data_IF_016713332699
#
_entry.id   IF_016713332699
#
_cell.length_a   1.000
_cell.length_b   1.000
_cell.length_c   1.000
_cell.angle_alpha   90.00
_cell.angle_beta   90.00
_cell.angle_gamma   90.00
#
_symmetry.space_group_name_H-M   'P 1'
#
loop_
_entity.id
_entity.type
_entity.pdbx_description
1 polymer ?
#
# COMPACT_ATOMS: atom_id res chain seq x y z
N UNK A 1 -6.89 18.59 -6.90
CA UNK A 1 -7.62 17.14 -6.15
C UNK A 1 -7.89 17.90 -4.81
N UNK A 2 -6.72 17.78 -3.96
CA UNK A 2 -6.52 18.55 -2.65
C UNK A 2 -7.51 19.42 -2.25
N UNK A 3 -7.34 20.65 -2.50
CA UNK A 3 -8.46 21.91 -2.52
C UNK A 3 -9.62 21.20 -2.80
N UNK A 4 -10.35 20.29 -3.77
CA UNK A 4 -11.65 19.75 -3.53
C UNK A 4 -11.67 18.71 -2.36
N UNK A 5 -10.82 18.28 -2.22
CA UNK A 5 -11.31 17.59 -0.93
C UNK A 5 -11.43 18.06 0.44
N UNK A 6 -10.45 19.53 0.33
CA UNK A 6 -10.85 20.03 1.60
C UNK A 6 -12.31 20.62 1.91
N UNK A 7 -13.23 21.08 0.86
CA UNK A 7 -14.33 21.40 0.76
C UNK A 7 -15.34 20.57 0.74
N UNK A 8 -14.90 19.12 0.84
CA UNK A 8 -15.78 18.10 1.87
C UNK A 8 -16.63 17.51 0.12
N UNK A 9 -15.86 17.34 -0.90
CA UNK A 9 -15.91 16.46 -1.89
C UNK A 9 -15.27 15.62 -1.85
N UNK A 10 -16.02 14.18 -2.33
CA UNK A 10 -14.81 13.34 -2.71
C UNK A 10 -14.30 12.65 -3.69
N UNK A 11 -13.05 12.64 -3.63
CA UNK A 11 -12.51 13.12 -4.83
C UNK A 11 -11.49 11.23 -5.36
N UNK A 12 -11.59 11.42 -6.13
CA UNK A 12 -10.65 10.29 -6.81
C UNK A 12 -9.61 10.45 -7.86
N UNK A 13 -8.65 9.70 -7.46
CA UNK A 13 -6.95 10.09 -8.41
C UNK A 13 -6.65 8.62 -8.32
N UNK A 14 -5.91 8.81 -9.61
CA UNK A 14 -4.88 7.89 -10.03
C UNK A 14 -3.25 8.20 -10.27
N UNK A 15 -3.01 7.02 -9.63
CA UNK A 15 -1.26 7.52 -9.41
C UNK A 15 -0.78 6.40 -9.95
N UNK A 16 0.74 6.46 -11.01
CA UNK A 16 1.31 5.21 -11.33
C UNK A 16 2.78 4.91 -10.04
N UNK A 17 2.00 4.26 -9.06
CA UNK A 17 2.79 4.15 -8.11
C UNK A 17 2.72 2.67 -7.64
N UNK A 18 3.76 1.77 -6.91
CA UNK A 18 3.75 -0.20 -6.65
C UNK A 18 3.29 0.03 -5.16
N UNK A 19 3.26 1.20 -4.52
CA UNK A 19 2.73 0.77 -2.96
C UNK A 19 2.23 2.17 -2.62
N UNK A 20 1.74 1.87 -1.84
CA UNK A 20 0.89 2.65 -0.76
C UNK A 20 1.63 4.15 -0.50
N UNK A 21 2.63 3.68 0.63
CA UNK A 21 3.49 4.86 0.92
C UNK A 21 3.88 5.46 0.15
N UNK A 22 4.81 4.86 -1.37
CA UNK A 22 5.57 5.87 -2.38
C UNK A 22 3.82 7.10 -2.93
N UNK A 23 2.73 6.43 -2.90
CA UNK A 23 1.67 7.34 -3.12
C UNK A 23 1.58 8.23 -2.68
N UNK A 24 1.71 8.60 -1.51
CA UNK A 24 1.34 9.81 -0.08
C UNK A 24 2.71 10.71 -0.50
N UNK A 25 3.90 9.79 -0.89
CA UNK A 25 5.70 10.62 -1.03
C UNK A 25 4.84 11.24 -2.41
N UNK A 26 4.43 11.19 -3.40
CA UNK A 26 4.35 11.33 -4.57
C UNK A 26 3.59 12.48 -4.35
N UNK A 27 2.35 12.40 -4.04
CA UNK A 27 1.36 13.54 -3.63
C UNK A 27 1.63 14.84 -2.82
N UNK A 28 2.82 14.63 -2.05
CA UNK A 28 3.61 15.57 -1.43
C UNK A 28 4.71 16.22 -2.02
N UNK A 29 5.58 15.58 -2.71
CA UNK A 29 6.43 15.83 -4.23
C UNK A 29 6.05 16.60 -5.35
N UNK A 30 5.07 16.27 -5.49
CA UNK A 30 4.20 17.27 -6.70
C UNK A 30 4.06 18.71 -6.13
N UNK A 31 4.27 19.57 -4.83
CA UNK A 31 4.12 20.33 -4.68
C UNK A 31 5.78 21.26 -4.51
N UNK A 32 6.40 22.57 -4.50
CA UNK A 32 7.13 23.34 -4.32
C UNK A 32 7.52 22.98 -3.08
N UNK A 33 8.68 22.89 -2.21
CA UNK A 33 9.47 22.69 -1.07
C UNK A 33 8.44 23.22 0.13
N UNK A 34 8.61 25.10 -0.24
CA UNK A 34 7.51 25.59 0.78
C UNK A 34 6.31 25.75 0.84
N UNK A 35 5.86 24.25 0.14
CA UNK A 35 4.22 24.09 0.03
C UNK A 35 4.13 22.72 0.80
N UNK A 36 5.11 22.16 1.08
CA UNK A 36 4.78 20.36 1.32
C UNK A 36 4.78 20.68 2.71
N UNK A 37 5.02 21.59 3.63
CA UNK A 37 4.10 20.87 4.92
C UNK A 37 2.35 21.58 4.68
N UNK A 38 2.48 22.05 4.30
CA UNK A 38 1.15 22.75 4.36
C UNK A 38 -0.14 21.27 3.44
N UNK A 39 0.68 20.87 2.64
CA UNK A 39 0.20 20.20 1.70
C UNK A 39 -0.11 18.90 2.31
N UNK A 40 0.74 18.29 3.29
CA UNK A 40 1.15 17.28 4.45
C UNK A 40 -0.44 17.51 5.34
N UNK A 41 -0.23 18.92 5.91
CA UNK A 41 -1.23 18.73 7.06
C UNK A 41 -2.63 18.21 6.40
N UNK A 42 -2.81 19.02 5.08
CA UNK A 42 -4.26 18.76 4.40
C UNK A 42 -4.20 17.46 3.59
N UNK A 43 -3.03 16.79 3.47
CA UNK A 43 -3.22 15.64 3.04
C UNK A 43 -3.80 14.69 4.32
N UNK A 44 -3.09 15.02 5.21
CA UNK A 44 -3.22 14.13 7.12
C UNK A 44 -4.82 14.17 6.92
N UNK A 45 -5.38 15.35 6.95
CA UNK A 45 -7.23 15.25 7.35
C UNK A 45 -7.74 14.84 6.10
N UNK A 46 -7.93 14.51 4.68
CA UNK A 46 -8.43 14.28 4.19
C UNK A 46 -8.29 13.16 2.84
N UNK A 47 -7.52 12.22 3.18
CA UNK A 47 -6.86 11.42 2.35
C UNK A 47 -7.45 10.22 3.51
N UNK A 48 -8.18 9.50 2.57
CA UNK A 48 -9.33 8.25 3.06
C UNK A 48 -8.92 7.00 2.55
N UNK A 49 -8.26 6.74 1.72
CA UNK A 49 -7.61 5.50 1.28
C UNK A 49 -6.38 5.43 0.02
N UNK A 50 -5.95 4.71 0.13
CA UNK A 50 -4.92 4.18 -1.17
C UNK A 50 -5.05 3.09 -1.40
N UNK A 51 -5.28 2.72 -2.82
CA UNK A 51 -5.45 1.37 -3.29
C UNK A 51 -4.17 1.18 -4.33
N UNK A 52 -2.94 0.10 -4.04
CA UNK A 52 -2.03 0.07 -5.37
C UNK A 52 -1.95 -0.89 -5.35
N UNK A 53 -1.95 -1.87 -6.75
CA UNK A 53 -2.49 -2.99 -8.11
C UNK A 53 -1.11 -3.28 -8.66
N UNK A 54 -1.13 -4.13 -8.46
CA UNK A 54 0.14 -4.77 -9.47
C UNK A 54 -0.49 -5.94 -10.10
N UNK A 55 -0.11 -6.27 -11.52
CA UNK A 55 -1.00 -7.14 -12.16
C UNK A 55 0.33 -8.41 -12.47
N UNK A 56 0.09 -9.82 -12.10
CA UNK A 56 1.01 -10.99 -11.91
C UNK A 56 0.42 -11.92 -12.99
N UNK A 57 1.29 -12.58 -13.26
CA UNK A 57 1.14 -13.73 -14.49
C UNK A 57 0.57 -14.61 -13.69
N UNK A 58 -0.48 -15.23 -14.13
CA UNK A 58 -1.82 -16.38 -13.38
C UNK A 58 -0.90 -17.38 -14.21
N UNK A 59 -0.78 -18.48 -12.98
CA UNK A 59 -0.75 -20.42 -13.56
C UNK A 59 -1.89 -20.67 -14.73
N UNK A 60 -1.51 -21.40 -15.64
CA UNK A 60 -1.86 -21.41 -16.53
C UNK A 60 -2.96 -20.43 -17.71
N UNK A 61 -2.20 -19.51 -17.50
CA UNK A 61 -2.35 -18.05 -18.31
C UNK A 61 -3.30 -17.07 -17.89
N UNK A 62 -3.20 -16.03 -18.49
CA UNK A 62 -3.84 -14.75 -18.39
C UNK A 62 -2.99 -14.14 -17.09
N UNK A 63 -3.75 -12.75 -16.36
CA UNK A 63 -3.21 -12.11 -15.62
C UNK A 63 -4.25 -12.08 -13.94
N UNK A 64 -3.55 -12.16 -12.40
CA UNK A 64 -4.51 -12.07 -11.84
C UNK A 64 -3.78 -10.60 -10.93
N UNK A 65 -4.73 -9.83 -10.54
CA UNK A 65 -4.18 -8.79 -9.98
C UNK A 65 -3.78 -8.81 -8.16
N UNK A 66 -2.63 -7.95 -7.71
CA UNK A 66 -2.43 -7.98 -6.47
C UNK A 66 -2.77 -6.89 -5.70
N UNK A 67 -3.21 -6.58 -4.00
CA UNK A 67 -3.59 -5.24 -3.95
C UNK A 67 -3.00 -4.95 -2.71
N UNK A 68 -2.44 -3.22 -2.15
CA UNK A 68 -2.23 -2.86 -1.43
C UNK A 68 -3.33 -2.00 -0.99
N UNK A 69 -3.91 -2.05 0.75
CA UNK A 69 -5.39 -1.33 0.78
C UNK A 69 -4.03 -0.46 2.04
N UNK A 70 -4.59 0.66 2.31
CA UNK A 70 -3.92 1.78 3.19
C UNK A 70 -5.55 2.69 3.54
N UNK A 71 -5.88 2.44 4.46
CA UNK A 71 -7.31 3.46 5.25
C UNK A 71 -6.65 4.57 6.13
N UNK A 72 -7.13 5.38 5.91
CA UNK A 72 -7.33 6.66 6.77
C UNK A 72 -7.69 6.48 8.04
N UNK A 73 -6.52 6.22 8.91
CA UNK A 73 -6.77 6.75 10.38
C UNK A 73 -5.55 7.74 11.36
N UNK A 74 -6.03 7.99 12.54
CA UNK A 74 -5.15 8.56 13.15
C UNK A 74 -3.20 8.53 12.93
N UNK A 75 -3.33 7.24 13.04
CA UNK A 75 -1.79 6.91 12.74
C UNK A 75 -1.44 7.52 11.81
N UNK A 76 -1.96 6.89 10.40
CA UNK A 76 -1.79 7.81 9.57
C UNK A 76 -1.65 9.25 9.21
N UNK A 77 -2.27 9.72 9.78
CA UNK A 77 -2.67 11.03 9.20
C UNK A 77 -1.33 11.90 10.47
N UNK A 78 -1.06 11.28 11.56
CA UNK A 78 0.57 11.81 12.02
C UNK A 78 1.52 11.60 11.12
N UNK A 79 1.80 10.44 10.30
CA UNK A 79 2.72 10.18 9.78
C UNK A 79 3.20 11.14 8.44
N UNK A 80 1.89 11.30 8.06
CA UNK A 80 1.45 12.21 6.75
C UNK A 80 2.52 13.51 7.54
N UNK A 81 1.91 14.25 8.18
CA UNK A 81 1.87 15.03 9.05
C UNK A 81 3.62 15.76 9.31
N UNK A 82 4.14 14.29 10.31
CA UNK A 82 5.70 14.13 10.57
C UNK A 82 6.58 13.91 9.36
N UNK A 83 5.82 13.39 8.20
CA UNK A 83 7.09 13.08 7.12
C UNK A 83 7.53 12.18 7.54
N UNK A 84 7.22 11.10 8.17
CA UNK A 84 7.33 9.62 8.45
C UNK A 84 6.68 8.38 7.66
N UNK A 85 7.47 9.08 6.51
CA UNK A 85 6.05 7.94 5.39
C UNK A 85 6.55 6.47 5.16
N UNK A 86 7.92 5.88 5.96
CA UNK A 86 8.51 4.90 6.11
C UNK A 86 7.64 4.28 7.43
N UNK A 87 7.17 4.68 8.04
CA UNK A 87 5.93 4.05 9.27
C UNK A 87 4.65 3.40 8.51
N UNK A 88 4.40 4.07 7.47
CA UNK A 88 3.29 3.83 6.63
C UNK A 88 3.10 2.40 6.14
N UNK A 89 4.18 1.66 6.32
CA UNK A 89 4.59 0.03 5.48
C UNK A 89 4.02 -0.67 6.87
N UNK A 90 4.61 0.01 7.89
CA UNK A 90 4.25 -1.08 9.46
C UNK A 90 2.65 -0.68 9.77
N UNK A 91 2.03 0.04 9.52
CA UNK A 91 0.59 0.28 9.74
C UNK A 91 0.03 -0.52 8.64
N UNK A 92 0.09 -0.62 7.49
CA UNK A 92 -0.34 -1.70 6.51
C UNK A 92 -0.32 -2.70 7.26
N UNK A 93 0.91 -3.49 7.67
CA UNK A 93 0.84 -4.72 8.18
C UNK A 93 0.36 -5.12 9.11
N UNK A 94 0.12 -4.23 10.06
CA UNK A 94 -0.37 -4.47 11.61
C UNK A 94 -2.44 -4.24 11.63
N UNK A 95 -2.42 -3.55 10.39
CA UNK A 95 -3.95 -3.05 10.03
C UNK A 95 -4.68 -3.72 9.90
N UNK A 96 -3.95 -5.39 9.62
CA UNK A 96 -5.45 -5.72 8.66
C UNK A 96 -6.95 -6.51 9.67
N UNK A 97 -6.76 -5.68 10.83
CA UNK A 97 -8.29 -6.09 11.34
C UNK A 97 -8.65 -4.87 11.33
N UNK A 98 -8.30 -3.45 10.66
CA UNK A 98 -8.85 -2.67 9.90
C UNK A 98 -9.22 -2.52 8.64
N UNK A 99 -9.13 -3.27 7.78
CA UNK A 99 -8.98 -3.66 6.31
C UNK A 99 -8.45 -3.18 5.81
N UNK A 100 -6.77 -3.09 6.39
CA UNK A 100 -5.45 -2.59 5.59
C UNK A 100 -5.14 -3.66 4.79
N UNK A 101 -4.42 -4.36 3.68
CA UNK A 101 -3.56 -5.07 3.25
C UNK A 101 -2.33 -4.81 2.50
N UNK A 102 -1.47 -5.40 3.02
CA UNK A 102 0.16 -5.32 2.58
C UNK A 102 -0.07 -6.03 1.10
N UNK A 103 0.67 -5.74 0.14
CA UNK A 103 1.26 -5.81 -1.06
C UNK A 103 1.86 -7.50 -0.88
N UNK A 104 2.83 -7.31 -0.20
CA UNK A 104 3.72 -8.32 -0.15
C UNK A 104 2.47 -9.69 0.58
N UNK A 105 1.55 -9.25 1.62
CA UNK A 105 1.04 -10.34 1.88
C UNK A 105 -0.35 -10.73 1.19
N UNK A 106 -0.49 -10.29 0.65
CA UNK A 106 -1.51 -10.18 -0.68
C UNK A 106 -0.59 -11.52 -1.84
N UNK A 107 0.61 -10.95 -1.87
CA UNK A 107 1.10 -11.53 -3.03
C UNK A 107 1.25 -13.21 -2.46
N UNK A 108 1.86 -13.22 -1.05
CA UNK A 108 1.49 -14.74 -0.38
C UNK A 108 0.26 -15.42 -0.50
N UNK A 109 -0.60 -14.71 -0.68
CA UNK A 109 -2.01 -15.12 -0.59
C UNK A 109 -1.82 -15.80 -1.79
N UNK A 110 -1.99 -15.08 -3.08
CA UNK A 110 -1.94 -15.67 -4.50
C UNK A 110 -1.11 -16.91 -4.43
N UNK A 111 -0.01 -16.76 -4.01
CA UNK A 111 0.74 -18.32 -3.75
C UNK A 111 0.38 -19.30 -3.17
N UNK A 112 -0.09 -19.23 -2.10
CA UNK A 112 -1.14 -20.32 -1.00
C UNK A 112 -1.96 -21.02 -2.35
N UNK A 113 -2.79 -20.00 -2.71
CA UNK A 113 -4.01 -19.89 -3.55
C UNK A 113 -3.67 -21.21 -4.71
N UNK A 114 -2.61 -21.05 -5.12
CA UNK A 114 -1.54 -21.94 -6.23
C UNK A 114 -2.04 -20.65 -7.40
N UNK A 115 -2.17 -19.15 -7.48
CA UNK A 115 -2.95 -19.13 -9.12
C UNK A 115 -1.68 -18.34 -9.51
N UNK A 116 -0.51 -17.80 -8.70
CA UNK A 116 0.40 -17.51 -9.41
C UNK A 116 1.89 -18.39 -8.20
N UNK A 117 3.01 -18.45 -9.30
CA UNK A 117 4.45 -18.98 -9.04
C UNK A 117 4.95 -18.00 -7.81
N UNK A 118 5.83 -18.78 -7.01
CA UNK A 118 6.70 -17.73 -6.26
C UNK A 118 7.63 -17.02 -6.22
N UNK A 119 7.71 -16.93 -7.72
CA UNK A 119 9.25 -16.44 -8.59
C UNK A 119 8.72 -15.40 -9.05
N UNK A 120 7.54 -15.41 -9.67
CA UNK A 120 7.19 -14.38 -10.33
C UNK A 120 6.08 -13.58 -8.95
N UNK A 121 5.73 -13.96 -7.72
CA UNK A 121 5.57 -12.95 -6.75
C UNK A 121 6.59 -12.28 -5.82
N UNK A 122 7.85 -12.99 -5.74
CA UNK A 122 8.75 -12.80 -5.48
C UNK A 122 9.29 -11.78 -6.05
N UNK A 123 9.33 -11.50 -7.01
CA UNK A 123 10.26 -10.58 -8.14
C UNK A 123 9.30 -9.11 -8.13
N UNK A 124 7.82 -9.60 -7.89
CA UNK A 124 7.26 -7.94 -7.46
C UNK A 124 7.07 -7.66 -6.50
N UNK A 125 7.51 -8.52 -5.03
CA UNK A 125 7.28 -8.28 -3.67
C UNK A 125 8.50 -6.92 -3.90
N UNK A 126 7.31 -5.93 -2.66
CA UNK A 126 8.12 -4.79 -2.07
C UNK A 126 9.50 -5.00 -1.22
N UNK A 127 9.20 -5.94 0.13
CA UNK A 127 10.04 -6.26 0.71
C UNK A 127 10.18 -7.68 0.42
N UNK A 128 11.71 -8.05 -0.26
CA UNK A 128 11.76 -9.51 -0.33
C UNK A 128 12.01 -10.57 0.72
N UNK A 129 12.70 -9.92 1.48
CA UNK A 129 12.60 -10.62 3.05
C UNK A 129 11.68 -11.12 3.56
N UNK A 130 11.02 -10.00 4.11
CA UNK A 130 9.52 -10.17 3.77
C UNK A 130 8.68 -11.21 3.68
N UNK A 131 8.58 -10.99 2.85
CA UNK A 131 7.60 -11.82 1.65
C UNK A 131 8.19 -13.54 1.79
N UNK A 132 9.26 -13.49 1.84
CA UNK A 132 10.26 -14.76 1.99
C UNK A 132 9.85 -15.30 3.03
N UNK A 133 9.75 -14.69 4.04
CA UNK A 133 9.47 -14.85 5.54
C UNK A 133 8.18 -15.72 6.00
N UNK A 134 6.84 -15.13 5.06
CA UNK A 134 5.84 -14.99 4.99
C UNK A 134 5.38 -16.63 4.32
N UNK A 135 6.45 -16.58 3.45
CA UNK A 135 6.04 -18.16 2.13
C UNK A 135 6.40 -19.37 3.28
N UNK A 136 7.65 -18.88 4.21
CA UNK A 136 8.53 -19.80 4.64
C UNK A 136 7.71 -20.24 6.14
N UNK A 137 6.80 -19.20 7.08
CA UNK A 137 6.34 -19.66 8.20
C UNK A 137 4.76 -19.94 7.98
N UNK A 138 3.99 -19.81 6.47
CA UNK A 138 2.88 -20.73 6.46
C UNK A 138 3.24 -22.05 5.82
N UNK A 139 4.37 -22.49 5.07
CA UNK A 139 4.76 -23.59 4.80
C UNK A 139 4.94 -24.19 5.83
N UNK A 140 5.46 -23.79 7.21
CA UNK A 140 5.80 -24.25 8.51
C UNK A 140 4.35 -25.02 9.03
N UNK A 141 3.32 -23.52 9.17
CA UNK A 141 1.96 -24.16 9.59
C UNK A 141 2.11 -22.93 10.61
N UNK A 142 2.94 -22.42 10.75
CA UNK A 142 2.67 -21.12 11.84
C UNK A 142 1.64 -19.78 12.01
N UNK A 143 1.37 -19.74 10.63
CA UNK A 143 0.74 -18.69 10.28
C UNK A 143 -0.61 -19.45 9.09
N UNK A 144 -1.51 -18.71 9.17
CA UNK A 144 -3.13 -19.23 8.03
C UNK A 144 -3.28 -18.46 7.22
#
# INVERSE_FOLDING_TARGET
ALHAAETRLLVFGTLHTNSAATAVDRLTDGFPPDEQEQVRIVLSEVLKAVVAQLLLRKKGGGRVPAFEVLRGSAALANAIREGKTATITSLIQTGRSHGMVGMDQYLAELVFQDLVDVDEAADKAVDKEYFKSLVEKRRAGEIK
#
